data_IF_328659620669
#
_entry.id   IF_328659620669
#
_cell.length_a   1.000
_cell.length_b   1.000
_cell.length_c   1.000
_cell.angle_alpha   90.00
_cell.angle_beta   90.00
_cell.angle_gamma   90.00
#
_symmetry.space_group_name_H-M   'P 1'
#
loop_
_entity.id
_entity.type
_entity.pdbx_description
1 polymer ?
#
# COMPACT_ATOMS: atom_id res chain seq x y z
N UNK A 1 53.75 9.02 -10.67
CA UNK A 1 52.24 9.23 -10.23
C UNK A 1 51.15 8.85 -10.83
N UNK A 2 50.11 7.97 -9.87
CA UNK A 2 48.65 7.29 -10.83
C UNK A 2 48.18 6.61 -9.81
N UNK A 3 47.37 7.26 -8.95
CA UNK A 3 46.62 6.14 -8.11
C UNK A 3 45.43 6.84 -7.69
N UNK A 4 43.99 6.91 -8.54
CA UNK A 4 42.78 7.37 -8.10
C UNK A 4 42.00 6.24 -8.70
N UNK A 5 41.84 5.57 -8.64
CA UNK A 5 40.48 4.62 -9.29
C UNK A 5 40.09 3.45 -8.17
N UNK A 6 39.81 4.06 -7.06
CA UNK A 6 39.11 2.91 -6.33
C UNK A 6 38.00 3.42 -5.14
N UNK A 7 37.28 4.45 -5.40
CA UNK A 7 36.50 4.69 -3.59
C UNK A 7 35.49 4.60 -3.95
N UNK A 8 34.58 4.82 -5.13
CA UNK A 8 32.87 4.85 -5.89
C UNK A 8 32.40 3.39 -5.31
N UNK A 9 32.83 2.37 -5.38
CA UNK A 9 31.99 1.23 -5.15
C UNK A 9 31.98 0.67 -3.75
N UNK A 10 32.43 1.25 -2.36
CA UNK A 10 32.29 1.04 -1.25
C UNK A 10 31.18 1.60 -0.41
N UNK A 11 30.75 2.51 -0.58
CA UNK A 11 29.59 3.40 -0.05
C UNK A 11 28.39 2.11 -0.76
N UNK A 12 27.99 1.95 -1.83
CA UNK A 12 26.60 1.22 -2.28
C UNK A 12 26.50 -0.45 -1.19
N UNK A 13 27.65 -0.59 -1.20
CA UNK A 13 27.65 -1.78 -0.61
C UNK A 13 27.87 -2.18 0.54
N UNK A 14 28.19 -1.19 1.44
CA UNK A 14 28.06 -1.19 2.85
C UNK A 14 26.32 -0.74 3.17
N UNK A 15 25.49 0.24 2.54
CA UNK A 15 24.37 -0.16 2.99
C UNK A 15 23.23 -0.60 3.01
N UNK A 16 23.69 -1.54 1.30
CA UNK A 16 22.97 -2.81 0.67
C UNK A 16 22.93 -4.20 2.33
N UNK A 17 24.38 -4.32 2.98
CA UNK A 17 24.82 -5.24 3.88
C UNK A 17 24.20 -5.22 4.90
N UNK A 18 23.65 -3.53 5.59
CA UNK A 18 23.29 -3.16 6.44
C UNK A 18 21.55 -4.05 6.67
N UNK A 19 20.96 -3.29 5.67
CA UNK A 19 19.31 -3.41 5.44
C UNK A 19 19.39 -4.74 5.13
N UNK A 20 20.25 -5.61 4.80
CA UNK A 20 19.93 -6.83 4.70
C UNK A 20 20.25 -7.61 6.14
N UNK A 21 21.14 -7.14 6.65
CA UNK A 21 21.57 -7.85 8.45
C UNK A 21 20.16 -7.17 9.24
N UNK A 22 19.42 -6.15 9.23
CA UNK A 22 18.48 -5.41 9.83
C UNK A 22 17.07 -6.27 9.08
N UNK A 23 16.50 -6.38 8.13
CA UNK A 23 15.57 -7.72 7.64
C UNK A 23 15.89 -8.93 8.46
N UNK A 24 17.43 -9.18 8.18
CA UNK A 24 17.09 -10.41 8.79
C UNK A 24 16.92 -10.95 10.60
N UNK A 25 17.61 -9.90 10.71
CA UNK A 25 16.75 -9.79 12.37
C UNK A 25 15.63 -9.32 12.45
N UNK A 26 15.04 -8.52 12.36
CA UNK A 26 13.05 -8.44 11.79
C UNK A 26 12.60 -9.64 11.60
N UNK A 27 12.94 -10.01 10.57
CA UNK A 27 12.28 -11.83 9.90
C UNK A 27 12.45 -12.46 11.65
N UNK A 28 13.83 -12.68 12.08
CA UNK A 28 13.45 -13.52 12.84
C UNK A 28 12.82 -13.18 14.43
N UNK A 29 12.43 -11.54 14.57
CA UNK A 29 11.89 -11.21 16.16
C UNK A 29 10.42 -11.60 15.44
N UNK A 30 9.93 -12.02 14.18
CA UNK A 30 8.53 -11.84 13.28
C UNK A 30 8.13 -13.51 13.34
N UNK A 31 9.26 -14.41 13.19
CA UNK A 31 9.24 -15.92 12.74
C UNK A 31 9.32 -16.57 14.10
N UNK A 32 8.12 -16.48 15.05
CA UNK A 32 8.07 -16.90 16.59
C UNK A 32 7.73 -18.31 16.23
N UNK A 33 7.46 -18.49 15.72
CA UNK A 33 7.46 -20.49 15.49
C UNK A 33 8.48 -21.42 14.92
N UNK A 34 9.58 -20.68 14.67
CA UNK A 34 11.02 -20.44 14.11
C UNK A 34 10.31 -21.93 12.96
N UNK A 35 9.05 -21.15 11.81
CA UNK A 35 9.20 -22.09 10.94
C UNK A 35 10.44 -21.76 9.94
N UNK A 36 10.87 -20.86 9.79
CA UNK A 36 11.23 -19.94 8.67
C UNK A 36 10.53 -19.55 7.80
N UNK A 37 9.54 -19.03 7.78
CA UNK A 37 8.40 -18.63 6.92
C UNK A 37 7.74 -17.42 7.72
N UNK A 38 6.90 -16.78 7.07
CA UNK A 38 6.06 -15.79 8.03
C UNK A 38 4.73 -15.64 7.80
N UNK A 39 4.13 -15.90 8.82
CA UNK A 39 2.09 -16.52 8.15
C UNK A 39 1.29 -15.46 8.27
N UNK A 40 0.33 -14.99 7.79
CA UNK A 40 -0.39 -13.91 8.16
C UNK A 40 -0.77 -13.06 9.53
N UNK A 41 -0.48 -13.66 10.27
CA UNK A 41 -0.44 -13.21 11.89
C UNK A 41 0.91 -12.72 12.37
N UNK A 42 1.79 -13.62 12.15
CA UNK A 42 3.13 -12.78 12.41
C UNK A 42 3.34 -11.47 11.49
N UNK A 43 2.68 -11.21 10.66
CA UNK A 43 3.03 -9.97 9.68
C UNK A 43 2.37 -8.95 9.91
N UNK A 44 0.72 -9.66 10.67
CA UNK A 44 -0.26 -8.72 11.22
C UNK A 44 0.51 -8.05 12.62
N UNK A 45 1.07 -9.16 13.17
CA UNK A 45 1.58 -7.71 14.71
C UNK A 45 2.73 -7.56 14.12
N UNK A 46 3.42 -7.63 13.18
CA UNK A 46 4.56 -6.88 12.54
C UNK A 46 3.92 -5.46 12.03
N UNK A 47 2.76 -5.29 11.32
CA UNK A 47 2.29 -4.30 10.92
C UNK A 47 1.60 -3.27 12.33
N UNK A 48 1.14 -4.18 13.50
CA UNK A 48 0.58 -3.48 14.57
C UNK A 48 1.90 -2.64 15.31
N UNK A 49 2.87 -3.47 15.34
CA UNK A 49 4.34 -2.80 15.94
C UNK A 49 5.18 -1.44 15.05
N UNK A 50 4.39 -1.77 13.70
CA UNK A 50 5.48 -0.08 13.37
C UNK A 50 4.33 0.50 12.42
N UNK A 51 4.10 1.54 13.24
CA UNK A 51 2.77 2.44 12.94
C UNK A 51 3.02 3.37 11.44
N UNK A 52 4.19 3.29 10.85
CA UNK A 52 4.53 3.76 9.71
C UNK A 52 3.95 3.00 8.85
N UNK A 53 3.41 2.35 8.68
CA UNK A 53 2.29 1.41 7.67
C UNK A 53 0.96 1.55 8.04
N UNK A 54 0.75 1.90 8.85
CA UNK A 54 -0.51 2.07 9.03
C UNK A 54 -1.27 3.69 9.49
N UNK A 55 -0.45 4.40 10.50
CA UNK A 55 -0.87 5.60 11.16
C UNK A 55 -1.67 6.86 10.12
N UNK A 56 -1.20 7.04 9.23
CA UNK A 56 -1.17 7.46 8.29
C UNK A 56 -2.87 7.47 7.70
N UNK A 57 -3.01 6.23 7.70
CA UNK A 57 -4.34 5.71 6.97
C UNK A 57 -4.99 5.80 8.01
N UNK A 58 -5.61 5.34 9.63
CA UNK A 58 -6.13 6.00 10.55
C UNK A 58 -6.67 7.50 10.54
N UNK A 59 -5.41 8.60 10.30
CA UNK A 59 -5.78 9.80 10.43
C UNK A 59 -6.35 10.08 8.82
N UNK A 60 -5.87 9.61 8.06
CA UNK A 60 -6.25 10.02 6.63
C UNK A 60 -7.89 9.57 6.01
N UNK A 61 -7.86 7.95 6.58
CA UNK A 61 -9.53 7.78 6.82
C UNK A 61 -10.77 7.97 7.45
N UNK A 62 -9.94 8.32 8.76
CA UNK A 62 -10.71 8.49 9.82
C UNK A 62 -11.87 7.06 10.57
N UNK A 63 -10.54 6.28 10.30
CA UNK A 63 -10.91 4.72 10.66
C UNK A 63 -10.18 4.32 11.89
N UNK A 64 -10.86 3.68 12.21
CA UNK A 64 -10.27 2.66 13.45
C UNK A 64 -8.73 2.17 13.19
N UNK A 65 -8.00 2.30 13.93
CA UNK A 65 -7.02 1.88 13.98
C UNK A 65 -6.42 0.06 13.56
N UNK A 66 -7.90 -0.75 14.29
CA UNK A 66 -8.06 -2.23 13.88
C UNK A 66 -8.00 -2.09 12.35
N UNK A 67 -9.16 -1.54 11.82
CA UNK A 67 -9.30 -1.52 10.68
C UNK A 67 -8.08 -1.44 9.77
N UNK A 68 -6.92 -0.55 9.40
CA UNK A 68 -6.07 0.04 8.96
C UNK A 68 -5.03 -1.10 9.21
N UNK A 69 -4.55 -1.49 10.68
CA UNK A 69 -3.85 -2.70 10.37
C UNK A 69 -4.08 -3.61 9.73
N UNK A 70 -5.35 -4.41 9.61
CA UNK A 70 -6.03 -5.21 8.71
C UNK A 70 -5.70 -4.96 7.14
N UNK A 71 -6.21 -3.63 7.07
CA UNK A 71 -6.17 -3.24 5.37
C UNK A 71 -4.33 -3.26 5.12
N UNK A 72 -3.42 -2.87 5.95
CA UNK A 72 -1.99 -2.59 5.54
C UNK A 72 -1.43 -4.04 6.12
N UNK A 73 -1.57 -5.13 6.88
CA UNK A 73 -1.38 -6.98 6.79
C UNK A 73 -1.83 -7.25 5.07
N UNK A 74 -2.86 -7.11 4.73
CA UNK A 74 -3.22 -7.75 3.67
C UNK A 74 -2.67 -7.02 2.50
N UNK A 75 -2.28 -5.88 2.46
CA UNK A 75 -1.49 -5.21 1.28
C UNK A 75 0.00 -5.96 1.31
N UNK A 76 0.38 -5.53 2.86
CA UNK A 76 1.74 -6.32 3.06
C UNK A 76 2.10 -7.74 2.46
N UNK A 77 1.07 -8.83 2.97
CA UNK A 77 1.19 -10.19 2.40
C UNK A 77 0.92 -10.10 0.95
N UNK A 78 0.19 -9.37 0.28
CA UNK A 78 0.02 -9.15 -1.40
C UNK A 78 1.41 -9.13 -2.06
N UNK A 79 1.94 -7.61 -1.22
CA UNK A 79 3.27 -7.73 -1.72
C UNK A 79 4.51 -7.85 -1.50
N UNK A 80 4.45 -8.85 -0.44
CA UNK A 80 5.78 -9.59 -0.17
C UNK A 80 5.34 -11.00 -0.80
N UNK A 81 4.55 -11.59 -0.85
CA UNK A 81 3.78 -12.50 -1.83
C UNK A 81 4.27 -12.45 -3.01
N UNK A 82 3.62 -11.31 -3.68
CA UNK A 82 3.33 -11.38 -4.90
C UNK A 82 1.84 -12.30 -5.57
N UNK A 83 0.98 -12.88 -4.31
CA UNK A 83 -0.30 -13.17 -4.76
C UNK A 83 -1.47 -12.17 -4.54
N UNK A 84 -2.41 -12.10 -4.30
CA UNK A 84 -3.67 -11.28 -4.20
C UNK A 84 -4.83 -12.01 -3.66
N UNK A 85 -5.82 -11.22 -2.46
CA UNK A 85 -6.67 -11.71 -1.87
C UNK A 85 -6.42 -13.06 -1.26
N UNK A 86 -7.45 -14.00 -0.91
CA UNK A 86 -7.11 -15.18 0.29
C UNK A 86 -5.91 -15.97 -0.03
N UNK A 87 -5.23 -16.19 -1.65
CA UNK A 87 -4.07 -16.58 -1.61
C UNK A 87 -3.08 -15.83 -1.04
N UNK A 88 -2.29 -14.71 -1.53
CA UNK A 88 -1.91 -13.73 -0.25
C UNK A 88 -1.95 -14.23 1.24
N UNK A 89 -3.22 -14.03 2.14
CA UNK A 89 -3.12 -14.22 3.21
C UNK A 89 -3.09 -15.45 3.81
N UNK A 90 -3.41 -16.79 2.87
CA UNK A 90 -2.54 -18.20 3.27
C UNK A 90 -1.13 -18.62 3.14
N UNK A 91 -0.26 -17.19 2.20
CA UNK A 91 0.77 -17.55 1.86
C UNK A 91 1.59 -17.72 3.33
N UNK A 92 2.69 -18.29 2.91
CA UNK A 92 3.90 -18.52 3.64
C UNK A 92 5.59 -17.61 2.83
N UNK A 93 4.77 -16.56 4.21
CA UNK A 93 6.45 -15.40 3.36
C UNK A 93 7.77 -16.14 4.10
N UNK A 94 8.71 -16.44 2.70
CA UNK A 94 10.15 -16.82 3.00
C UNK A 94 11.23 -15.18 3.40
N UNK A 95 11.71 -15.33 4.22
CA UNK A 95 12.68 -14.60 4.67
C UNK A 95 13.19 -13.40 3.06
N UNK A 96 13.36 -14.23 1.90
CA UNK A 96 13.69 -13.33 1.03
C UNK A 96 12.28 -12.33 0.19
N UNK A 97 11.44 -12.51 0.36
CA UNK A 97 10.36 -12.29 0.10
C UNK A 97 10.09 -10.62 1.39
N UNK A 98 10.02 -11.07 2.19
CA UNK A 98 10.25 -10.25 3.62
C UNK A 98 11.61 -8.89 3.71
N UNK A 99 12.22 -9.46 3.25
CA UNK A 99 13.19 -8.34 2.62
C UNK A 99 13.11 -8.03 1.41
N UNK A 100 12.81 -8.36 -0.01
CA UNK A 100 12.41 -7.67 -0.51
C UNK A 100 10.99 -7.02 -0.34
N UNK A 101 10.08 -6.63 0.31
CA UNK A 101 9.32 -5.80 0.62
C UNK A 101 9.63 -5.03 1.81
N UNK A 102 10.57 -5.31 2.80
CA UNK A 102 11.17 -4.13 3.32
C UNK A 102 11.72 -3.17 2.39
N UNK A 103 12.18 -3.49 1.78
CA UNK A 103 13.52 -2.83 0.96
C UNK A 103 12.61 -1.83 -0.13
N UNK A 104 11.64 -2.37 -0.96
CA UNK A 104 10.94 -1.70 -1.59
C UNK A 104 9.75 -0.96 -1.07
N UNK A 105 9.22 -1.34 -0.47
CA UNK A 105 7.65 -0.60 0.16
C UNK A 105 7.87 -0.09 1.62
N UNK A 106 9.05 -0.01 2.24
CA UNK A 106 9.46 0.54 3.76
C UNK A 106 10.28 1.04 3.90
N UNK A 107 11.57 0.90 2.87
CA UNK A 107 12.67 1.83 2.86
C UNK A 107 12.99 2.54 1.73
N UNK A 108 12.26 2.21 0.59
CA UNK A 108 11.94 3.34 -0.70
C UNK A 108 10.74 4.44 -0.40
N UNK A 109 11.01 5.56 -0.77
CA UNK A 109 10.20 6.53 -0.52
C UNK A 109 9.24 6.68 -1.91
N UNK A 110 9.55 6.23 -2.70
CA UNK A 110 8.31 5.85 -3.98
C UNK A 110 7.71 4.45 -3.73
N UNK A 111 8.04 3.23 -3.20
CA UNK A 111 7.45 2.18 -3.03
C UNK A 111 6.44 2.38 -1.34
N UNK A 112 7.13 3.25 -0.58
CA UNK A 112 6.33 3.83 0.71
C UNK A 112 5.09 4.62 0.11
N UNK A 113 5.18 5.11 -0.34
CA UNK A 113 4.16 6.02 -1.08
C UNK A 113 2.92 4.63 -2.17
N UNK A 114 3.47 3.30 -2.55
CA UNK A 114 2.57 2.53 -3.60
C UNK A 114 2.02 2.05 -2.07
N UNK A 115 3.07 1.49 -1.32
CA UNK A 115 2.59 0.78 -0.26
C UNK A 115 1.06 1.12 0.43
N UNK A 116 1.50 2.39 0.39
CA UNK A 116 0.27 3.74 1.19
C UNK A 116 -0.65 4.05 0.36
N UNK A 117 -0.74 3.87 -0.99
CA UNK A 117 -1.83 4.21 -1.70
C UNK A 117 -2.33 2.67 -2.06
N UNK A 118 -1.82 1.90 -1.75
CA UNK A 118 -2.42 0.08 -2.07
C UNK A 118 -3.57 0.46 -1.22
N UNK A 119 -2.91 0.64 0.60
CA UNK A 119 -3.66 0.59 2.14
C UNK A 119 -5.45 0.87 1.59
N UNK A 120 -4.86 2.04 1.30
CA UNK A 120 -5.98 3.17 1.09
C UNK A 120 -6.91 2.41 0.19
N UNK A 121 -6.62 1.82 -0.57
CA UNK A 121 -7.41 0.69 -1.45
C UNK A 121 -8.17 -0.11 -1.11
N UNK A 122 -7.49 -0.64 -0.14
CA UNK A 122 -7.99 -2.19 0.17
C UNK A 122 -8.50 -1.86 1.93
N UNK A 123 -8.88 -0.28 2.40
CA UNK A 123 -9.55 -0.02 3.27
C UNK A 123 -10.63 0.00 3.22
N UNK A 124 -11.05 -0.05 1.70
CA UNK A 124 -12.18 0.32 0.75
C UNK A 124 -12.69 -0.85 0.19
N UNK A 125 -11.99 -2.09 -0.59
CA UNK A 125 -12.13 -3.16 -0.68
C UNK A 125 -12.61 -4.16 0.31
N UNK A 126 -13.70 -4.26 0.24
CA UNK A 126 -14.51 -4.81 1.75
C UNK A 126 -14.63 -6.07 1.46
N UNK A 127 -14.79 -6.36 0.44
CA UNK A 127 -15.04 -8.19 0.03
C UNK A 127 -13.48 -8.62 -0.39
N UNK A 128 -12.96 -7.87 -0.25
CA UNK A 128 -10.99 -8.47 -0.17
C UNK A 128 -11.06 -9.18 -1.84
N UNK A 129 -11.69 -8.86 -3.06
CA UNK A 129 -11.39 -8.90 -4.59
C UNK A 129 -10.97 -8.29 -5.03
N UNK A 130 -10.19 -7.79 -4.55
CA UNK A 130 -9.15 -7.00 -5.39
C UNK A 130 -9.55 -5.51 -6.54
N UNK A 131 -10.82 -5.08 -6.07
CA UNK A 131 -12.03 -4.57 -7.05
C UNK A 131 -12.53 -3.36 -5.89
N UNK A 132 -12.74 -2.55 -6.55
CA UNK A 132 -14.08 -1.59 -5.82
C UNK A 132 -15.09 -1.43 -6.75
N UNK A 133 -16.31 -1.96 -6.35
CA UNK A 133 -17.50 -1.98 -6.62
C UNK A 133 -18.07 -0.43 -6.50
N UNK A 134 -19.00 -0.47 -6.91
CA UNK A 134 -20.13 0.96 -7.07
C UNK A 134 -19.94 1.35 -5.72
N UNK A 135 -20.00 0.94 -4.83
CA UNK A 135 -20.65 1.60 -3.31
C UNK A 135 -19.53 1.58 -2.35
N UNK A 136 -18.34 0.36 -2.72
CA UNK A 136 -16.95 0.60 -2.23
C UNK A 136 -16.06 2.41 -2.98
N UNK A 137 -16.02 2.38 -4.57
CA UNK A 137 -16.05 3.47 -4.93
C UNK A 137 -16.70 4.57 -4.28
N UNK A 138 -17.95 4.70 -3.80
CA UNK A 138 -18.73 5.43 -3.23
C UNK A 138 -18.35 5.95 -2.09
N UNK A 139 -17.69 4.95 -1.25
CA UNK A 139 -17.13 5.20 0.10
C UNK A 139 -15.85 5.80 0.15
N UNK A 140 -15.42 5.47 -0.84
CA UNK A 140 -13.41 6.26 -1.04
C UNK A 140 -14.20 7.40 -1.19
N UNK A 141 -14.68 8.28 -2.58
CA UNK A 141 -14.86 9.72 -2.93
C UNK A 141 -15.78 9.91 -1.73
N UNK A 142 -16.15 9.68 -0.76
CA UNK A 142 -16.80 10.08 0.63
C UNK A 142 -15.29 10.59 1.61
N UNK A 143 -14.64 10.28 1.38
CA UNK A 143 -13.04 11.08 1.95
C UNK A 143 -12.73 12.00 1.52
N UNK A 144 -12.98 12.36 -0.05
CA UNK A 144 -12.31 13.59 -0.64
C UNK A 144 -13.25 14.61 -0.22
N UNK A 145 -14.80 14.15 0.28
CA UNK A 145 -15.65 15.21 0.17
C UNK A 145 -15.94 15.36 1.96
N UNK A 146 -15.27 14.69 2.57
CA UNK A 146 -15.02 14.35 4.54
C UNK A 146 -14.89 16.44 4.51
N UNK A 147 -15.72 16.74 5.42
CA UNK A 147 -14.88 17.73 6.76
C UNK A 147 -13.67 17.56 7.14
N UNK A 148 -12.82 18.47 6.58
CA UNK A 148 -11.55 17.98 6.92
C UNK A 148 -10.19 17.99 6.07
N UNK A 149 -10.91 16.93 4.96
CA UNK A 149 -10.12 16.37 4.12
C UNK A 149 -8.96 17.16 3.37
N UNK A 150 -7.87 17.19 3.07
CA UNK A 150 -7.11 18.37 2.19
C UNK A 150 -7.41 18.22 1.12
N UNK A 151 -8.90 17.77 0.55
CA UNK A 151 -9.50 17.98 -0.91
C UNK A 151 -10.47 18.98 -0.36
N UNK A 152 -10.93 19.27 0.69
CA UNK A 152 -12.52 20.24 0.98
C UNK A 152 -11.86 20.90 0.28
N UNK A 153 -13.20 21.88 -0.41
CA UNK A 153 -12.95 23.15 -1.11
C UNK A 153 -12.05 22.84 -2.16
N UNK A 154 -11.40 22.03 -2.84
CA UNK A 154 -10.48 22.25 -3.88
C UNK A 154 -11.77 22.49 -4.63
N UNK A 155 -11.93 23.62 -5.46
CA UNK A 155 -12.76 24.03 -6.98
C UNK A 155 -12.33 23.23 -7.75
N UNK A 156 -11.37 22.25 -8.16
CA UNK A 156 -10.93 21.40 -9.23
C UNK A 156 -11.69 19.94 -9.10
N UNK A 157 -11.93 19.65 -7.90
CA UNK A 157 -12.94 18.51 -7.60
C UNK A 157 -14.55 19.42 -7.97
N UNK A 158 -15.02 18.01 -8.90
CA UNK A 158 -16.75 18.31 -9.25
C UNK A 158 -17.59 17.99 -7.63
N UNK A 159 -18.90 18.28 -8.24
CA UNK A 159 -20.01 17.47 -7.09
C UNK A 159 -19.59 15.61 -7.77
N UNK A 160 -19.47 14.92 -6.08
CA UNK A 160 -19.47 13.95 -6.02
C UNK A 160 -19.88 12.69 -7.02
N UNK A 161 -20.96 12.83 -7.55
CA UNK A 161 -21.97 11.98 -8.55
C UNK A 161 -21.53 12.47 -9.47
N UNK A 162 -20.94 13.20 -9.95
CA UNK A 162 -20.30 14.20 -11.11
C UNK A 162 -18.83 13.35 -11.27
N UNK A 163 -18.23 13.06 -10.14
CA UNK A 163 -17.20 12.18 -10.35
C UNK A 163 -16.59 11.15 -10.47
N UNK A 164 -17.82 10.47 -9.89
CA UNK A 164 -18.01 9.33 -9.68
C UNK A 164 -18.29 8.60 -10.82
N UNK A 165 -19.59 9.54 -12.09
CA UNK A 165 -19.72 9.14 -13.02
C UNK A 165 -18.71 9.32 -14.14
N UNK A 166 -17.51 10.01 -13.81
CA UNK A 166 -16.58 10.49 -14.72
C UNK A 166 -15.68 9.44 -14.99
N UNK A 167 -15.43 8.99 -13.67
CA UNK A 167 -14.38 7.96 -12.74
C UNK A 167 -15.09 6.69 -13.94
N UNK A 168 -16.15 6.11 -13.46
CA UNK A 168 -16.62 5.13 -14.35
C UNK A 168 -16.65 5.19 -16.22
N UNK A 169 -16.94 5.82 -16.69
CA UNK A 169 -17.05 6.64 -17.67
C UNK A 169 -15.92 6.46 -18.38
N UNK A 170 -14.82 7.18 -17.50
CA UNK A 170 -13.11 6.99 -18.21
C UNK A 170 -12.14 5.80 -17.88
N UNK A 171 -13.00 4.94 -16.75
CA UNK A 171 -12.14 3.90 -16.04
C UNK A 171 -12.32 2.68 -16.24
N UNK A 172 -14.03 2.16 -16.30
CA UNK A 172 -14.33 1.28 -16.46
C UNK A 172 -14.61 0.86 -17.81
N UNK A 173 -13.92 0.76 -18.27
CA UNK A 173 -13.75 -0.13 -19.90
C UNK A 173 -14.71 -1.26 -20.47
N UNK A 174 -14.54 -1.59 -19.10
CA UNK A 174 -15.52 -3.35 -19.49
C UNK A 174 -16.72 -2.79 -18.64
N UNK A 175 -17.27 -1.94 -18.33
CA UNK A 175 -19.09 -1.71 -17.80
C UNK A 175 -19.56 -2.44 -17.06
N UNK A 176 -18.05 -3.25 -15.99
CA UNK A 176 -18.68 -4.58 -15.13
C UNK A 176 -19.22 -3.51 -13.71
N UNK A 177 -18.63 -1.87 -13.87
CA UNK A 177 -18.71 -1.31 -12.58
C UNK A 177 -18.19 -1.47 -11.60
N UNK A 178 -16.73 -2.32 -11.37
CA UNK A 178 -15.47 -2.98 -10.88
C UNK A 178 -14.65 -2.03 -11.45
N UNK A 179 -13.71 -1.61 -10.60
CA UNK A 179 -12.43 -0.66 -10.50
C UNK A 179 -11.08 -1.35 -10.05
N UNK A 180 -9.75 -1.98 -10.36
CA UNK A 180 -8.84 -2.09 -9.71
C UNK A 180 -7.92 -1.17 -9.60
N UNK A 181 -7.03 -1.47 -8.75
CA UNK A 181 -5.88 -0.45 -7.96
C UNK A 181 -5.26 0.52 -9.12
N UNK A 182 -5.18 -0.55 -10.03
CA UNK A 182 -4.47 0.47 -11.28
C UNK A 182 -4.90 1.13 -12.28
N UNK A 183 -6.55 1.26 -12.01
CA UNK A 183 -7.61 2.00 -12.47
C UNK A 183 -7.90 3.29 -12.12
N UNK A 184 -7.58 2.93 -10.26
CA UNK A 184 -7.99 4.13 -9.65
C UNK A 184 -7.27 4.94 -8.55
N UNK A 185 -5.87 4.08 -8.96
CA UNK A 185 -4.52 4.94 -8.49
C UNK A 185 -4.35 6.33 -8.66
N UNK A 186 -4.55 7.02 -10.22
CA UNK A 186 -4.57 8.17 -10.28
C UNK A 186 -4.84 8.98 -9.74
N UNK A 187 -6.46 8.48 -9.04
CA UNK A 187 -7.62 9.18 -7.94
C UNK A 187 -6.97 9.32 -6.94
N UNK A 188 -6.61 8.35 -6.31
CA UNK A 188 -6.07 7.65 -4.60
C UNK A 188 -4.65 8.78 -4.60
N UNK A 189 -3.86 9.14 -5.60
CA UNK A 189 -2.82 9.98 -5.70
C UNK A 189 -2.66 11.67 -6.00
N UNK A 190 -3.93 11.74 -6.45
CA UNK A 190 -4.24 13.29 -6.78
C UNK A 190 -3.66 13.70 -8.00
N UNK A 191 -3.56 12.58 -8.95
CA UNK A 191 -2.54 13.25 -9.99
C UNK A 191 -3.10 13.15 -11.16
N UNK A 192 -4.99 11.99 -11.25
CA UNK A 192 -5.52 12.30 -12.46
C UNK A 192 -6.61 13.08 -12.28
N UNK A 193 -6.84 14.08 -11.39
CA UNK A 193 -7.99 15.17 -11.29
C UNK A 193 -7.97 16.22 -12.33
N UNK A 194 -6.78 16.23 -13.03
CA UNK A 194 -6.88 17.96 -14.29
C UNK A 194 -7.36 16.73 -15.31
N UNK A 195 -7.55 16.05 -15.38
CA UNK A 195 -8.29 15.30 -16.77
C UNK A 195 -9.72 15.26 -16.64
N UNK A 196 -9.77 15.36 -16.09
CA UNK A 196 -11.34 15.65 -15.95
C UNK A 196 -12.14 16.94 -16.46
N UNK A 197 -11.72 17.70 -17.08
CA UNK A 197 -12.42 18.59 -17.65
C UNK A 197 -13.30 18.27 -19.11
#
# INVERSE_FOLDING_TARGET
>A
MDAAKGVTNGVKGAFKSDARKESNKKFHELDKDKSGTACKDEIAEFVASNHNLWAMLSVTLDRSEESCQDAATRVAMELASGLKGDEALKAELTKEQFHKFRKHYMLDPEGSQEFFQRAVFASFDLDNNSLLDEDELDQLLDTFYKSGSIFKGDVRLPEKEALKERILQKLDTNHDKRLSFARIRGIISGTAIPDFE
#
